data_IF_208069069894
#
_entry.id   IF_208069069894
#
_cell.length_a   1.000
_cell.length_b   1.000
_cell.length_c   1.000
_cell.angle_alpha   90.00
_cell.angle_beta   90.00
_cell.angle_gamma   90.00
#
_symmetry.space_group_name_H-M   'P 1'
#
loop_
_entity.id
_entity.type
_entity.pdbx_description
1 polymer ?
#
# COMPACT_ATOMS: atom_id res chain seq x y z
N UNK A 1 -4.73 0.25 -19.15
CA UNK A 1 -5.02 -0.75 -17.99
C UNK A 1 -3.35 -1.56 -18.47
N UNK A 2 -2.61 -2.35 -17.29
CA UNK A 2 -1.54 -3.45 -17.15
C UNK A 2 -2.12 -4.86 -16.71
N UNK A 3 -1.19 -5.67 -17.37
CA UNK A 3 -1.50 -6.95 -16.59
C UNK A 3 -0.51 -7.25 -15.65
N UNK A 4 -1.19 -8.14 -14.17
CA UNK A 4 -0.47 -8.50 -13.43
C UNK A 4 0.46 -9.85 -13.58
N UNK A 5 1.26 -10.44 -13.19
CA UNK A 5 2.01 -11.13 -13.07
C UNK A 5 0.78 -12.31 -12.85
N UNK A 6 -0.62 -12.55 -12.29
CA UNK A 6 -1.24 -12.67 -12.08
C UNK A 6 -2.43 -13.38 -13.15
N UNK A 7 -2.53 -12.44 -14.04
CA UNK A 7 -2.90 -12.45 -15.49
C UNK A 7 -4.46 -11.60 -14.80
N UNK A 8 -4.87 -11.09 -13.92
CA UNK A 8 -5.56 -9.88 -13.92
C UNK A 8 -5.17 -8.65 -14.22
N UNK A 9 -6.01 -7.93 -14.75
CA UNK A 9 -5.95 -6.32 -15.08
C UNK A 9 -5.30 -5.20 -14.05
N UNK A 10 -4.99 -4.39 -13.88
CA UNK A 10 -4.74 -3.26 -12.97
C UNK A 10 -4.91 -2.03 -14.34
N UNK A 11 -5.83 -1.10 -13.57
CA UNK A 11 -6.65 -0.12 -14.17
C UNK A 11 -5.58 0.84 -13.68
N UNK A 12 -4.53 1.79 -14.68
CA UNK A 12 -3.94 3.11 -13.74
C UNK A 12 -4.19 4.05 -14.65
N UNK A 13 -4.64 5.04 -13.74
CA UNK A 13 -4.55 6.94 -14.33
C UNK A 13 -3.63 7.24 -14.33
N UNK A 14 -3.42 8.25 -15.35
CA UNK A 14 -2.08 8.99 -15.40
C UNK A 14 -2.72 10.40 -14.86
N UNK A 15 -2.18 10.77 -13.78
CA UNK A 15 -2.29 11.50 -13.19
C UNK A 15 -1.13 13.12 -12.89
N UNK A 16 -0.32 13.06 -13.82
CA UNK A 16 1.09 13.24 -13.51
C UNK A 16 0.55 15.07 -13.95
N UNK A 17 -0.40 15.74 -14.77
CA UNK A 17 -0.89 16.72 -15.02
C UNK A 17 -1.59 17.04 -13.74
N UNK A 18 -1.92 16.43 -13.42
CA UNK A 18 -3.09 16.86 -11.96
C UNK A 18 -2.47 17.26 -10.36
N UNK A 19 -1.12 16.04 -10.37
CA UNK A 19 0.21 16.30 -9.85
C UNK A 19 1.28 17.15 -9.83
N UNK A 20 0.80 17.82 -10.99
CA UNK A 20 2.12 18.85 -11.27
C UNK A 20 1.34 19.87 -9.85
N UNK A 21 2.68 20.13 -9.30
CA UNK A 21 2.58 20.80 -8.02
C UNK A 21 2.67 22.26 -8.18
N UNK A 22 1.39 23.02 -7.63
CA UNK A 22 1.07 24.48 -7.80
C UNK A 22 0.28 24.63 -8.95
N UNK A 23 -0.60 23.97 -9.69
CA UNK A 23 -1.62 23.91 -10.21
C UNK A 23 -2.84 23.67 -10.01
N UNK A 24 -2.96 22.11 -9.34
CA UNK A 24 -3.83 21.70 -8.87
C UNK A 24 -4.13 21.01 -7.50
N UNK A 25 -2.82 20.81 -7.38
CA UNK A 25 -2.88 19.80 -5.72
C UNK A 25 -1.20 20.41 -4.80
N UNK A 26 -1.66 20.94 -3.57
CA UNK A 26 -0.61 21.22 -2.85
C UNK A 26 0.09 19.95 -2.51
N UNK A 27 1.01 19.72 -2.01
CA UNK A 27 2.20 18.63 -1.47
C UNK A 27 1.24 18.50 -0.06
N UNK A 28 1.40 17.65 0.52
CA UNK A 28 0.91 17.46 2.03
C UNK A 28 2.47 16.95 2.25
N UNK A 29 3.25 16.97 1.29
CA UNK A 29 4.98 16.03 2.25
C UNK A 29 5.07 14.49 2.66
N UNK A 30 6.13 14.28 2.61
CA UNK A 30 6.10 12.48 3.15
C UNK A 30 6.28 12.29 5.06
N UNK A 31 5.02 12.15 5.11
CA UNK A 31 4.47 11.48 6.49
C UNK A 31 5.75 10.87 7.01
N UNK A 32 6.36 10.06 6.94
CA UNK A 32 7.31 8.91 6.79
C UNK A 32 8.57 9.65 5.88
N UNK A 33 9.66 9.78 6.64
CA UNK A 33 10.59 10.27 6.21
C UNK A 33 11.64 9.09 5.45
N UNK A 34 11.03 7.87 5.86
CA UNK A 34 12.09 6.55 5.25
C UNK A 34 11.44 5.56 5.42
N UNK A 35 12.12 4.59 4.72
CA UNK A 35 11.27 2.77 4.87
C UNK A 35 11.77 2.03 6.48
N UNK A 36 10.67 1.65 7.28
CA UNK A 36 10.85 0.77 8.43
C UNK A 36 12.25 0.28 8.34
N UNK A 37 13.02 0.45 9.57
CA UNK A 37 13.89 -0.95 9.91
C UNK A 37 13.38 -1.67 10.16
N UNK A 38 13.57 -2.91 9.64
CA UNK A 38 13.02 -4.27 10.37
C UNK A 38 14.04 -4.84 11.17
N UNK A 39 15.52 -4.31 11.17
CA UNK A 39 16.73 -5.09 12.05
C UNK A 39 16.37 -4.17 13.30
N UNK A 40 14.72 -3.52 13.75
CA UNK A 40 14.76 -2.89 15.09
C UNK A 40 13.57 -4.36 15.79
N UNK A 41 13.37 -5.20 15.44
CA UNK A 41 12.78 -6.40 15.48
C UNK A 41 13.65 -7.43 16.45
N UNK A 42 13.01 -7.81 17.66
CA UNK A 42 14.04 -8.65 18.41
C UNK A 42 14.16 -10.05 17.90
N UNK A 43 15.16 -10.51 17.83
CA UNK A 43 15.66 -11.95 17.20
C UNK A 43 14.92 -13.15 18.07
N UNK A 44 14.14 -13.70 17.17
CA UNK A 44 13.35 -15.03 17.18
C UNK A 44 11.69 -14.72 17.70
N UNK A 45 11.72 -13.32 17.63
CA UNK A 45 10.13 -13.43 17.94
C UNK A 45 9.13 -13.48 16.77
N UNK A 46 8.06 -14.09 16.77
CA UNK A 46 7.02 -14.35 15.65
C UNK A 46 6.34 -13.50 15.57
N UNK A 47 6.27 -13.28 14.05
CA UNK A 47 5.93 -12.31 13.13
C UNK A 47 4.37 -12.72 12.50
N UNK A 48 3.70 -11.61 12.65
CA UNK A 48 2.47 -11.73 11.41
C UNK A 48 2.83 -10.70 10.77
N UNK A 49 2.30 -10.93 9.41
CA UNK A 49 2.38 -9.88 7.73
C UNK A 49 1.67 -9.82 6.99
N UNK A 50 0.01 -8.99 7.06
CA UNK A 50 -0.75 -8.58 6.38
C UNK A 50 -0.70 -7.52 5.24
N UNK A 51 -1.79 -7.32 4.75
CA UNK A 51 -1.72 -6.48 3.25
C UNK A 51 -3.41 -6.09 3.63
N UNK A 52 -3.49 -4.60 3.76
CA UNK A 52 -5.23 -3.98 3.44
C UNK A 52 -5.16 -4.37 2.25
N UNK A 53 -6.75 -4.83 2.39
CA UNK A 53 -7.78 -5.28 0.28
C UNK A 53 -7.91 -3.44 0.12
N UNK A 54 -7.37 -2.88 -1.09
CA UNK A 54 -7.93 -1.55 -1.43
C UNK A 54 -8.04 -0.68 -0.22
N UNK A 55 -6.95 -0.53 -0.35
CA UNK A 55 -6.95 0.77 0.82
C UNK A 55 -6.94 2.11 0.42
N UNK A 56 -6.71 2.50 -0.69
CA UNK A 56 -7.15 4.06 -1.05
C UNK A 56 -8.70 3.72 -1.80
N UNK A 57 -9.08 3.10 -2.13
CA UNK A 57 -10.79 2.88 -2.95
C UNK A 57 -11.72 2.42 -1.09
N UNK A 58 -10.88 2.31 -0.33
CA UNK A 58 -12.32 2.50 0.62
C UNK A 58 -11.98 3.76 1.57
N UNK A 59 -10.75 4.58 1.44
CA UNK A 59 -10.97 6.31 1.40
C UNK A 59 -11.88 7.09 0.72
N UNK A 60 -12.80 7.58 1.05
CA UNK A 60 -13.13 8.61 0.32
C UNK A 60 -12.86 9.91 0.18
N UNK A 61 -12.90 10.24 -0.92
CA UNK A 61 -12.41 11.52 -1.53
C UNK A 61 -12.94 13.15 -1.98
N UNK A 62 -12.81 14.38 -1.24
CA UNK A 62 -13.31 15.62 -1.03
C UNK A 62 -14.30 15.37 -1.85
N UNK A 63 -15.34 15.58 -2.19
CA UNK A 63 -16.51 16.22 -3.13
C UNK A 63 -16.22 16.99 -3.68
N UNK A 64 -15.87 17.87 -3.69
CA UNK A 64 -14.99 19.27 -4.04
C UNK A 64 -13.88 18.89 -5.17
N UNK A 65 -13.02 18.00 -4.55
CA UNK A 65 -11.87 17.31 -5.33
C UNK A 65 -12.44 16.33 -6.60
N UNK A 66 -13.48 15.68 -6.49
CA UNK A 66 -13.95 14.66 -7.68
C UNK A 66 -13.17 14.88 -8.96
N UNK A 67 -13.98 16.50 -9.00
CA UNK A 67 -13.89 16.73 -10.82
C UNK A 67 -12.96 16.33 -11.46
N UNK A 68 -11.72 16.90 -10.58
CA UNK A 68 -10.25 17.09 -10.95
C UNK A 68 -9.77 15.61 -10.84
N UNK A 69 -10.48 14.44 -11.01
CA UNK A 69 -9.86 13.18 -11.13
C UNK A 69 -10.88 12.35 -12.11
N UNK A 70 -11.66 12.83 -13.24
CA UNK A 70 -12.26 12.81 -14.23
C UNK A 70 -11.76 12.52 -15.21
N UNK A 71 -12.32 11.05 -15.75
CA UNK A 71 -11.75 10.45 -17.06
C UNK A 71 -12.63 9.61 -17.65
N UNK A 72 -12.50 9.30 -19.06
CA UNK A 72 -12.79 9.07 -20.51
C UNK A 72 -12.67 7.73 -20.97
N UNK A 73 -13.66 6.81 -21.05
CA UNK A 73 -13.22 5.55 -21.32
C UNK A 73 -13.89 5.29 -22.87
N UNK A 74 -12.74 5.41 -23.80
CA UNK A 74 -13.24 5.23 -25.28
C UNK A 74 -13.89 4.08 -25.82
N UNK A 75 -15.06 4.65 -26.61
CA UNK A 75 -15.66 3.41 -27.66
C UNK A 75 -14.85 2.79 -28.73
N UNK A 76 -15.32 1.24 -28.73
CA UNK A 76 -14.41 0.56 -30.11
C UNK A 76 -14.76 1.11 -30.94
N UNK A 77 -13.50 1.62 -31.68
CA UNK A 77 -13.97 2.37 -32.83
C UNK A 77 -14.46 3.70 -32.49
N UNK A 78 -14.70 4.35 -32.06
CA UNK A 78 -15.50 5.42 -31.43
C UNK A 78 -16.85 5.04 -32.27
N UNK A 79 -17.63 4.13 -31.88
CA UNK A 79 -18.77 3.55 -32.55
C UNK A 79 -19.90 4.27 -31.68
N UNK A 80 -19.91 5.00 -30.29
CA UNK A 80 -20.71 5.49 -29.36
C UNK A 80 -19.54 6.83 -28.94
N UNK A 81 -20.46 7.45 -28.20
CA UNK A 81 -20.01 8.89 -27.51
C UNK A 81 -19.12 8.00 -25.70
N UNK A 82 -17.95 8.51 -25.96
CA UNK A 82 -16.84 8.23 -25.04
C UNK A 82 -17.61 7.85 -23.31
N UNK A 83 -17.47 7.52 -22.56
CA UNK A 83 -18.45 7.63 -21.19
C UNK A 83 -17.40 8.26 -20.17
N UNK A 84 -17.64 9.32 -19.54
CA UNK A 84 -17.00 9.94 -18.73
C UNK A 84 -17.56 9.63 -17.17
N UNK A 85 -16.02 9.21 -16.52
CA UNK A 85 -16.40 8.90 -14.85
C UNK A 85 -15.62 10.03 -14.07
N UNK A 86 -15.82 9.56 -12.35
CA UNK A 86 -15.03 10.90 -11.76
C UNK A 86 -14.59 9.73 -10.66
N UNK A 87 -13.46 9.98 -9.90
CA UNK A 87 -13.39 9.14 -8.77
C UNK A 87 -13.81 9.40 -7.21
N UNK A 88 -14.97 8.81 -6.78
CA UNK A 88 -15.28 9.54 -5.48
C UNK A 88 -14.57 9.27 -4.22
N UNK A 89 -13.31 8.01 -4.56
CA UNK A 89 -12.64 7.33 -3.59
C UNK A 89 -11.05 7.60 -3.76
N UNK A 90 -9.74 7.80 -3.02
CA UNK A 90 -8.50 8.01 -3.54
C UNK A 90 -8.03 7.11 -4.42
N UNK A 91 -7.80 7.99 -5.54
CA UNK A 91 -7.18 7.61 -6.70
C UNK A 91 -5.76 7.02 -6.87
N UNK A 92 -5.71 5.81 -7.38
CA UNK A 92 -4.04 5.27 -7.32
C UNK A 92 -3.27 6.14 -8.18
N UNK A 93 -1.94 6.69 -7.66
CA UNK A 93 -1.25 7.42 -8.67
C UNK A 93 -1.25 8.93 -8.06
N UNK A 94 -2.22 9.46 -7.40
CA UNK A 94 -2.49 10.74 -7.00
C UNK A 94 -1.37 11.11 -5.92
N UNK A 95 -0.81 12.13 -6.03
CA UNK A 95 0.36 12.74 -5.24
C UNK A 95 0.29 12.38 -3.59
N UNK A 96 -0.79 12.75 -2.88
CA UNK A 96 -1.47 12.88 -1.72
C UNK A 96 -1.99 11.61 -1.44
N UNK A 97 -2.11 10.94 -2.45
CA UNK A 97 -2.96 9.46 -1.62
C UNK A 97 -2.39 8.57 -0.89
N UNK A 98 -0.60 8.58 -0.84
CA UNK A 98 0.05 7.84 -0.22
C UNK A 98 0.21 7.86 1.44
N UNK A 99 0.03 9.66 1.31
CA UNK A 99 -0.11 10.16 2.86
C UNK A 99 -1.27 10.09 3.11
N UNK A 100 -2.38 10.52 2.79
CA UNK A 100 -3.94 10.07 3.25
C UNK A 100 -3.96 8.73 3.46
N UNK A 101 -3.68 7.49 2.76
CA UNK A 101 -3.57 5.99 3.57
C UNK A 101 -3.10 5.95 4.43
N UNK A 102 -1.92 6.10 4.57
CA UNK A 102 -1.01 6.08 5.88
C UNK A 102 -1.54 6.87 6.75
N UNK A 103 -2.01 8.34 7.08
CA UNK A 103 -2.13 9.14 8.08
C UNK A 103 -3.79 7.95 8.73
N UNK A 104 -4.72 7.91 7.68
CA UNK A 104 -5.71 6.98 7.93
C UNK A 104 -5.69 5.59 8.20
N UNK A 105 -4.73 4.55 7.88
CA UNK A 105 -4.39 3.30 8.61
C UNK A 105 -3.75 3.90 10.25
N UNK A 106 -3.12 4.91 9.99
CA UNK A 106 -1.93 5.14 11.61
C UNK A 106 -3.05 5.23 12.74
N UNK A 107 -4.46 5.86 12.07
CA UNK A 107 -5.37 6.40 12.85
C UNK A 107 -6.15 4.95 13.47
N UNK A 108 -6.70 3.92 12.47
CA UNK A 108 -7.05 3.08 12.49
C UNK A 108 -6.38 1.84 13.58
N UNK A 109 -5.04 2.32 13.69
CA UNK A 109 -3.86 1.50 14.33
C UNK A 109 -3.57 1.85 15.74
N UNK A 110 -4.07 2.93 15.85
CA UNK A 110 -3.52 3.98 17.33
C UNK A 110 -4.13 3.27 18.57
N UNK A 111 -5.62 2.64 18.88
CA UNK A 111 -5.96 1.54 19.86
C UNK A 111 -4.70 0.16 19.96
N UNK A 112 -4.89 0.02 18.90
CA UNK A 112 -3.58 -1.02 18.60
C UNK A 112 -2.32 -0.85 19.26
N UNK A 113 -1.72 -0.19 19.23
CA UNK A 113 -0.33 0.18 19.74
C UNK A 113 -0.33 1.13 20.87
N UNK A 114 -1.90 1.54 21.89
CA UNK A 114 -2.01 2.22 22.77
C UNK A 114 -2.28 0.91 23.70
N UNK A 115 -2.78 -0.47 23.29
CA UNK A 115 -3.24 -1.55 23.79
C UNK A 115 -1.75 -2.65 24.02
N UNK A 116 -0.95 -2.50 22.88
CA UNK A 116 0.00 -3.67 22.88
C UNK A 116 1.57 -2.31 22.96
N UNK A 117 1.39 -1.68 24.06
CA UNK A 117 2.84 -1.00 23.60
C UNK A 117 4.15 -1.81 23.52
N UNK A 118 3.73 -2.76 23.84
CA UNK A 118 5.25 -3.90 23.97
C UNK A 118 5.46 -4.87 22.88
N UNK A 119 4.58 -4.66 21.59
CA UNK A 119 4.79 -4.55 20.54
C UNK A 119 5.11 -4.43 19.53
N UNK A 120 5.77 -4.51 18.43
CA UNK A 120 6.21 -4.19 17.09
C UNK A 120 4.87 -4.02 16.29
N UNK A 121 4.12 -2.94 15.66
CA UNK A 121 3.41 -2.77 14.97
C UNK A 121 3.74 -1.35 13.83
N UNK A 122 4.23 -1.97 12.87
CA UNK A 122 4.83 -1.61 11.97
C UNK A 122 4.34 -1.52 10.91
N UNK A 123 3.67 -0.02 10.00
CA UNK A 123 2.84 -0.17 8.77
C UNK A 123 3.53 1.33 8.22
N UNK A 124 3.05 0.54 6.70
CA UNK A 124 3.96 1.52 5.38
C UNK A 124 2.44 1.16 4.23
N UNK A 125 1.83 2.49 4.35
CA UNK A 125 0.76 2.32 3.77
C UNK A 125 -0.47 1.20 3.61
N UNK A 126 -0.15 0.26 2.96
CA UNK A 126 -1.23 -0.96 3.41
C UNK A 126 -0.87 -2.11 3.86
N UNK A 127 0.76 -2.29 3.99
CA UNK A 127 1.63 -3.33 4.54
C UNK A 127 1.62 -2.78 5.92
N UNK A 128 1.26 -4.00 6.86
CA UNK A 128 1.43 -4.10 8.44
C UNK A 128 2.12 -5.61 8.65
N UNK A 129 3.18 -5.06 9.76
CA UNK A 129 3.86 -5.95 10.66
C UNK A 129 3.67 -5.94 11.98
N UNK A 130 3.47 -7.02 12.24
CA UNK A 130 3.18 -7.23 13.92
C UNK A 130 3.80 -8.17 14.43
N UNK A 131 4.49 -8.04 15.59
CA UNK A 131 5.64 -8.53 15.97
C UNK A 131 5.48 -8.37 17.60
N UNK A 132 5.39 -9.67 18.55
CA UNK A 132 5.55 -10.10 19.66
C UNK A 132 6.34 -10.63 20.62
N UNK A 133 7.09 -10.85 21.63
CA UNK A 133 7.98 -11.90 22.44
C UNK A 133 7.04 -12.74 22.78
N UNK A 134 6.05 -12.95 22.64
CA UNK A 134 5.17 -14.47 22.75
C UNK A 134 4.42 -14.84 21.37
N UNK A 135 4.34 -15.73 20.97
CA UNK A 135 3.49 -16.21 20.39
C UNK A 135 1.57 -15.97 20.83
N UNK A 136 1.78 -16.09 21.80
CA UNK A 136 0.03 -15.89 22.07
C UNK A 136 -0.28 -14.40 22.01
N UNK A 137 1.03 -13.66 22.56
CA UNK A 137 0.61 -12.00 22.36
C UNK A 137 0.28 -11.48 21.10
N UNK A 138 1.22 -11.98 20.32
CA UNK A 138 1.38 -12.05 18.72
C UNK A 138 -0.59 -11.67 18.15
N UNK A 139 -1.06 -13.34 18.74
CA UNK A 139 -2.17 -13.15 18.33
C UNK A 139 -3.49 -12.37 19.12
N UNK A 140 -3.52 -12.60 20.06
CA UNK A 140 -4.01 -11.26 20.90
C UNK A 140 -3.95 -9.95 19.76
N UNK A 141 -3.07 -9.11 19.78
CA UNK A 141 -2.75 -8.46 19.05
C UNK A 141 -3.10 -8.62 18.06
N UNK A 142 -2.94 -9.50 16.98
CA UNK A 142 -3.44 -9.97 15.81
C UNK A 142 -4.84 -9.68 15.74
N UNK A 143 -5.54 -10.45 16.20
CA UNK A 143 -6.92 -10.34 16.95
C UNK A 143 -7.72 -9.32 17.44
N UNK A 144 -6.94 -8.02 17.92
CA UNK A 144 -7.52 -6.63 18.50
C UNK A 144 -7.32 -5.72 17.20
N UNK A 145 -6.56 -6.31 16.75
CA UNK A 145 -5.74 -4.81 14.71
C UNK A 145 -6.80 -5.70 13.81
N UNK A 146 -7.48 -6.86 13.95
CA UNK A 146 -8.30 -7.06 12.92
C UNK A 146 -9.75 -6.51 13.49
N UNK A 147 -10.34 -6.31 14.31
CA UNK A 147 -11.36 -5.59 14.83
C UNK A 147 -11.15 -4.33 14.75
N UNK A 148 -9.93 -3.75 14.86
CA UNK A 148 -9.33 -1.87 15.19
C UNK A 148 -9.75 -1.86 13.65
N UNK A 149 -9.36 -2.73 12.75
CA UNK A 149 -9.04 -2.29 11.17
C UNK A 149 -10.31 -2.20 10.57
N UNK A 150 -11.33 -3.51 10.70
CA UNK A 150 -12.57 -3.53 10.36
C UNK A 150 -13.61 -2.43 10.83
N UNK A 151 -13.35 -1.94 12.29
CA UNK A 151 -13.97 -0.78 13.16
C UNK A 151 -14.40 0.64 11.94
N UNK A 152 -12.74 0.27 11.92
CA UNK A 152 -12.16 1.78 10.56
C UNK A 152 -12.95 1.31 9.02
N UNK A 153 -13.57 0.09 8.86
CA UNK A 153 -13.99 0.14 7.51
C UNK A 153 -13.06 -0.32 6.40
N UNK A 154 -12.02 -0.86 6.75
CA UNK A 154 -11.03 -1.52 6.02
C UNK A 154 -11.01 -3.37 6.31
N UNK A 155 -10.17 -3.62 5.21
CA UNK A 155 -10.43 -5.20 5.04
C UNK A 155 -9.09 -5.49 4.88
N UNK A 156 -8.73 -6.98 5.98
CA UNK A 156 -7.43 -7.55 5.40
C UNK A 156 -7.15 -8.33 4.14
N UNK A 157 -6.43 -8.34 3.31
CA UNK A 157 -6.68 -8.96 2.42
C UNK A 157 -5.90 -10.50 2.70
N UNK A 158 -7.04 -11.64 2.79
CA UNK A 158 -6.96 -12.46 3.47
C UNK A 158 -5.68 -13.98 3.01
N UNK A 159 -5.70 -13.88 1.54
CA UNK A 159 -5.02 -14.74 0.80
C UNK A 159 -3.34 -14.03 0.83
N UNK A 160 -3.11 -12.92 1.49
CA UNK A 160 -1.69 -12.38 1.37
C UNK A 160 -1.42 -12.34 3.27
N UNK A 161 -1.74 -12.79 3.88
CA UNK A 161 -1.55 -13.45 4.74
C UNK A 161 -0.52 -14.31 5.29
N UNK A 162 0.62 -13.83 6.12
CA UNK A 162 1.67 -14.12 6.19
C UNK A 162 1.87 -14.55 7.77
N UNK A 163 2.26 -16.05 8.05
CA UNK A 163 2.11 -16.42 9.58
C UNK A 163 3.61 -16.95 9.60
N UNK A 164 4.37 -17.25 8.28
CA UNK A 164 5.57 -18.66 8.39
C UNK A 164 6.66 -18.05 7.66
N UNK A 165 7.64 -18.21 8.26
CA UNK A 165 8.91 -17.80 7.24
C UNK A 165 8.88 -19.16 5.72
N UNK A 166 9.76 -17.81 5.01
CA UNK A 166 9.90 -17.01 4.38
C UNK A 166 8.82 -15.91 4.57
N UNK A 167 8.81 -14.83 5.44
CA UNK A 167 8.00 -13.72 5.21
C UNK A 167 8.91 -12.59 4.49
N UNK A 168 7.94 -11.45 3.88
CA UNK A 168 7.89 -10.78 3.18
C UNK A 168 7.29 -9.26 3.31
N UNK A 169 7.82 -8.76 3.77
CA UNK A 169 7.83 -7.04 3.96
C UNK A 169 8.82 -5.79 3.42
N UNK A 170 7.39 -4.82 2.51
CA UNK A 170 8.67 -4.08 1.85
C UNK A 170 10.01 -4.53 0.87
N UNK A 171 9.38 -5.59 0.34
CA UNK A 171 10.40 -6.09 -0.74
C UNK A 171 11.47 -7.15 -0.02
N UNK A 172 11.61 -6.61 1.58
CA UNK A 172 12.99 -7.71 2.29
C UNK A 172 12.14 -9.21 2.25
N UNK A 173 12.60 -9.88 2.55
CA UNK A 173 12.99 -11.61 2.78
C UNK A 173 12.90 -11.63 3.90
N UNK A 174 12.67 -11.75 4.90
CA UNK A 174 12.61 -12.00 6.65
C UNK A 174 12.53 -13.54 7.02
N UNK A 175 13.65 -13.87 7.45
CA UNK A 175 14.00 -15.61 7.80
C UNK A 175 14.42 -15.08 8.98
N UNK A 176 13.83 -16.51 9.97
CA UNK A 176 14.08 -16.16 11.72
C UNK A 176 15.64 -15.80 12.08
N UNK A 177 16.99 -15.63 11.43
CA UNK A 177 18.04 -15.10 12.00
C UNK A 177 18.35 -14.16 10.50
N UNK A 178 17.86 -13.60 9.92
CA UNK A 178 18.31 -13.07 8.59
C UNK A 178 17.29 -12.33 8.07
N UNK A 179 17.64 -10.91 7.58
CA UNK A 179 16.76 -10.05 6.67
C UNK A 179 17.62 -10.36 5.26
N UNK A 180 17.18 -10.46 3.85
CA UNK A 180 17.30 -10.77 2.95
C UNK A 180 17.05 -9.16 1.82
N UNK A 181 18.11 -8.24 1.63
CA UNK A 181 16.91 -7.16 0.60
C UNK A 181 16.50 -8.03 -0.17
N UNK A 182 15.69 -7.70 -1.19
CA UNK A 182 15.19 -7.74 -2.37
C UNK A 182 16.61 -8.28 -3.69
N UNK A 183 15.96 -9.33 -4.19
CA UNK A 183 17.43 -9.74 -5.59
C UNK A 183 17.34 -8.74 -6.54
N UNK A 184 18.40 -8.12 -6.69
CA UNK A 184 18.36 -6.96 -7.70
C UNK A 184 19.19 -8.29 -8.43
N UNK A 185 18.60 -8.12 -9.96
CA UNK A 185 18.82 -8.27 -11.09
C UNK A 185 19.29 -7.70 -12.14
N UNK A 186 20.39 -7.33 -12.62
CA UNK A 186 20.39 -6.36 -13.61
C UNK A 186 20.08 -6.58 -15.16
N UNK A 187 18.97 -6.84 -15.86
CA UNK A 187 18.90 -7.04 -17.19
C UNK A 187 19.07 -6.12 -18.44
N UNK A 188 20.06 -6.05 -18.59
CA UNK A 188 20.85 -5.24 -19.58
C UNK A 188 20.31 -5.63 -21.00
N UNK A 189 19.87 -6.71 -21.45
CA UNK A 189 19.67 -7.14 -22.12
C UNK A 189 17.88 -7.24 -22.88
N UNK A 190 17.20 -6.12 -21.80
CA UNK A 190 15.92 -6.59 -22.09
C UNK A 190 15.37 -5.04 -22.64
N UNK A 191 16.32 -3.77 -22.35
CA UNK A 191 15.96 -2.76 -22.57
C UNK A 191 15.71 -1.89 -23.98
N UNK A 192 14.16 -1.72 -24.12
CA UNK A 192 13.49 -0.98 -25.29
C UNK A 192 12.71 -0.09 -25.41
N UNK A 193 11.78 0.06 -24.25
CA UNK A 193 10.92 1.10 -24.09
C UNK A 193 11.40 2.01 -22.97
N UNK A 194 10.98 3.44 -23.21
CA UNK A 194 10.96 4.57 -21.98
C UNK A 194 10.96 3.72 -20.52
N UNK A 195 9.87 3.01 -20.50
CA UNK A 195 9.39 2.30 -19.25
C UNK A 195 10.63 1.28 -18.46
N UNK A 196 11.06 0.65 -19.73
CA UNK A 196 12.36 0.08 -19.60
C UNK A 196 13.41 0.40 -18.91
N UNK A 197 13.85 1.58 -19.20
CA UNK A 197 15.33 2.53 -18.53
C UNK A 197 14.62 3.10 -17.66
N UNK A 198 12.66 3.68 -17.08
CA UNK A 198 12.49 4.12 -16.14
C UNK A 198 12.80 3.23 -15.33
N UNK A 199 12.47 1.81 -15.24
CA UNK A 199 12.89 0.73 -14.25
C UNK A 199 14.26 0.03 -14.00
N UNK A 200 14.97 0.83 -14.58
CA UNK A 200 16.38 0.42 -14.10
C UNK A 200 17.10 1.85 -13.38
N UNK A 201 16.81 2.81 -14.19
CA UNK A 201 17.20 3.95 -12.98
C UNK A 201 16.18 3.88 -11.34
#
# INVERSE_FOLDING_TARGET
VIQKKSGKWRMLTDLRAVNAVNAVIQPMGPLQPGLPSLAMIPKDWPLIIIDLKDCFFTIPLAEQDCEKFAFTIPAINNKEPATRFQWKVLPQGMLNSPTICQTFVGRALQPVREKFSDCYIIHYIDDILCAAETKDKLIDCYTFLQAEVANAGLAIASDKIQTSTPFHYLGMQIENRKIKPPKIEIRKDTLKTLNDFQKLL
#
